data_IF_292969540644
#
_entry.id   IF_292969540644
#
_cell.length_a   1.000
_cell.length_b   1.000
_cell.length_c   1.000
_cell.angle_alpha   90.00
_cell.angle_beta   90.00
_cell.angle_gamma   90.00
#
_symmetry.space_group_name_H-M   'P 1'
#
loop_
_entity.id
_entity.type
_entity.pdbx_description
1 polymer ?
#
# COMPACT_ATOMS: atom_id res chain seq x y z
N UNK A 1 33.93 -19.69 -12.39
CA UNK A 1 33.54 -18.20 -12.09
C UNK A 1 32.52 -18.12 -11.59
N UNK A 2 32.83 -17.80 -9.84
CA UNK A 2 31.81 -17.95 -8.99
C UNK A 2 31.13 -16.72 -8.28
N UNK A 3 29.70 -17.08 -8.05
CA UNK A 3 28.76 -15.84 -8.06
C UNK A 3 28.33 -16.27 -6.32
N UNK A 4 28.07 -15.08 -6.04
CA UNK A 4 27.80 -15.41 -4.39
C UNK A 4 26.22 -14.70 -4.02
N UNK A 5 25.81 -15.35 -3.53
CA UNK A 5 24.32 -14.43 -3.29
C UNK A 5 24.05 -13.72 -2.26
N UNK A 6 23.91 -12.59 -2.09
CA UNK A 6 24.19 -11.59 -1.21
C UNK A 6 22.62 -11.24 -0.30
N UNK A 7 22.80 -11.39 0.80
CA UNK A 7 21.20 -11.15 1.22
C UNK A 7 21.70 -10.24 2.29
N UNK A 8 20.16 -9.09 1.75
CA UNK A 8 20.01 -8.02 2.27
C UNK A 8 19.07 -7.98 3.46
N UNK A 9 19.39 -7.03 4.86
CA UNK A 9 18.18 -7.28 5.48
C UNK A 9 16.93 -6.97 5.55
N UNK A 10 16.64 -5.76 4.36
CA UNK A 10 15.66 -5.84 3.68
C UNK A 10 15.15 -7.54 2.26
N UNK A 11 13.99 -7.62 2.02
CA UNK A 11 14.11 -8.83 1.60
C UNK A 11 14.73 -9.20 0.07
N UNK A 12 15.43 -8.25 -0.34
CA UNK A 12 16.28 -8.03 -1.15
C UNK A 12 17.52 -8.77 -0.96
N UNK A 13 17.71 -9.84 -2.61
CA UNK A 13 19.13 -10.38 -2.73
C UNK A 13 19.20 -9.56 -4.33
N UNK A 14 20.97 -9.94 -4.14
CA UNK A 14 21.96 -9.26 -5.26
C UNK A 14 23.05 -10.14 -5.28
N UNK A 15 23.44 -10.26 -6.34
CA UNK A 15 24.46 -11.61 -6.93
C UNK A 15 25.62 -10.57 -7.11
N UNK A 16 27.06 -11.01 -6.29
CA UNK A 16 27.38 -10.23 -6.46
C UNK A 16 29.32 -11.71 -6.83
N UNK A 17 30.34 -11.23 -7.32
CA UNK A 17 31.29 -11.66 -7.86
C UNK A 17 31.90 -12.36 -6.02
N UNK A 18 32.16 -13.67 -6.36
CA UNK A 18 32.77 -14.20 -4.58
C UNK A 18 33.98 -13.25 -4.32
N UNK A 19 34.01 -13.06 -2.73
CA UNK A 19 35.10 -12.10 -2.35
C UNK A 19 34.56 -10.27 -2.28
N UNK A 20 33.69 -9.69 -3.01
CA UNK A 20 33.13 -8.67 -3.41
C UNK A 20 31.80 -8.27 -2.71
N UNK A 21 31.84 -8.28 -1.30
CA UNK A 21 30.40 -8.71 -0.76
C UNK A 21 30.02 -6.96 -0.45
N UNK A 22 29.00 -6.38 -0.32
CA UNK A 22 28.65 -5.32 -0.63
C UNK A 22 28.09 -5.07 0.88
N UNK A 23 28.78 -3.73 1.24
CA UNK A 23 28.07 -3.67 2.89
C UNK A 23 27.05 -2.93 2.49
N UNK A 24 26.18 -3.62 3.78
CA UNK A 24 24.62 -3.26 3.49
C UNK A 24 24.51 -2.62 5.22
N UNK A 25 23.70 -1.56 5.39
CA UNK A 25 23.54 -1.41 6.36
C UNK A 25 22.06 -2.48 6.54
N UNK A 26 21.65 -3.16 7.89
CA UNK A 26 21.22 -3.78 8.58
C UNK A 26 19.91 -3.96 9.22
N UNK A 27 19.77 -2.19 9.21
CA UNK A 27 18.64 -1.57 10.01
C UNK A 27 18.40 -0.22 9.04
N UNK A 28 17.28 -0.24 8.51
CA UNK A 28 16.57 1.02 8.44
C UNK A 28 16.94 2.78 8.91
N UNK A 29 18.20 2.72 9.28
CA UNK A 29 18.40 3.87 10.11
C UNK A 29 17.77 5.44 9.34
N UNK A 30 16.68 5.97 9.43
CA UNK A 30 16.42 6.93 8.54
C UNK A 30 17.43 7.74 8.62
N UNK A 31 17.39 8.09 7.00
CA UNK A 31 18.85 9.39 7.00
C UNK A 31 18.30 10.36 7.57
N UNK A 32 18.75 11.32 8.56
CA UNK A 32 18.03 12.63 8.89
C UNK A 32 18.24 13.64 7.76
N UNK A 33 18.95 13.65 6.66
CA UNK A 33 18.97 14.50 5.69
C UNK A 33 18.20 14.45 4.28
N UNK A 34 17.75 12.99 4.26
CA UNK A 34 17.08 12.50 3.19
C UNK A 34 15.38 12.04 3.46
N UNK A 35 15.18 11.49 4.65
CA UNK A 35 14.20 11.31 5.20
C UNK A 35 13.66 10.13 4.95
N UNK A 36 12.47 9.49 4.96
CA UNK A 36 11.69 8.30 5.01
C UNK A 36 10.63 8.05 3.79
N UNK A 37 10.78 6.93 2.81
CA UNK A 37 9.81 7.12 2.19
C UNK A 37 8.88 5.84 2.41
N UNK A 38 7.61 5.67 2.60
CA UNK A 38 6.87 4.91 2.70
C UNK A 38 5.84 4.30 2.14
N UNK A 39 5.96 3.39 1.07
CA UNK A 39 4.95 2.90 -0.20
C UNK A 39 4.26 2.32 0.71
N UNK A 40 2.56 2.54 0.00
CA UNK A 40 1.67 1.91 -0.19
C UNK A 40 0.68 1.36 -1.40
N UNK A 41 1.09 0.15 -1.39
CA UNK A 41 0.51 -0.64 -2.74
C UNK A 41 -0.96 -1.13 -2.60
N UNK A 42 -1.97 -0.97 -3.78
CA UNK A 42 -2.93 -1.68 -4.19
C UNK A 42 -2.59 -2.09 -5.46
N UNK A 43 -3.06 -3.42 -5.36
CA UNK A 43 -3.44 -4.30 -6.45
C UNK A 43 -4.75 -4.69 -7.37
N UNK A 44 -4.85 -4.40 -8.44
CA UNK A 44 -6.07 -4.54 -9.17
C UNK A 44 -5.89 -5.59 -10.19
N UNK A 45 -6.62 -7.01 -9.35
CA UNK A 45 -6.41 -7.95 -10.17
C UNK A 45 -7.36 -8.19 -10.88
N UNK A 46 -8.45 -7.04 -11.39
CA UNK A 46 -9.28 -7.30 -12.60
C UNK A 46 -8.96 -6.34 -13.32
N UNK A 47 -7.96 -5.57 -13.47
CA UNK A 47 -7.34 -5.08 -14.88
C UNK A 47 -5.37 -5.39 -14.31
N UNK A 48 -5.40 -6.08 -13.83
CA UNK A 48 -3.94 -6.48 -13.29
C UNK A 48 -2.64 -5.54 -13.20
N UNK A 49 -3.52 -4.23 -12.78
CA UNK A 49 -2.73 -3.09 -12.32
C UNK A 49 -2.25 -2.56 -10.91
N UNK A 50 -1.01 -1.80 -10.59
CA UNK A 50 -0.60 -1.62 -9.09
C UNK A 50 -0.51 -0.52 -9.41
N UNK A 51 -1.22 0.62 -8.00
CA UNK A 51 -1.09 2.13 -7.65
C UNK A 51 -0.44 1.42 -6.39
N UNK A 52 0.56 2.72 -6.45
CA UNK A 52 1.30 3.25 -4.78
C UNK A 52 1.19 4.85 -4.85
N UNK A 53 0.83 4.89 -3.62
CA UNK A 53 1.16 5.88 -2.59
C UNK A 53 2.01 5.91 -1.95
N UNK A 54 3.45 6.83 -2.02
CA UNK A 54 4.21 6.95 -1.41
C UNK A 54 4.18 8.41 -0.23
N UNK A 55 4.33 7.87 1.00
CA UNK A 55 4.22 9.03 1.95
C UNK A 55 5.62 9.41 2.72
N UNK A 56 5.97 10.23 3.44
CA UNK A 56 7.24 10.31 3.89
C UNK A 56 7.06 10.49 5.39
N UNK A 57 5.64 10.16 6.31
CA UNK A 57 5.75 10.46 7.88
C UNK A 57 5.84 8.72 8.27
N UNK A 58 4.40 7.96 8.46
CA UNK A 58 4.56 6.66 9.16
C UNK A 58 3.33 6.39 8.48
N UNK A 59 3.08 4.84 8.72
CA UNK A 59 2.54 3.73 7.86
C UNK A 59 1.66 3.41 9.11
N UNK A 60 0.50 4.24 8.55
CA UNK A 60 -1.04 4.23 9.65
C UNK A 60 -1.65 3.94 8.81
N UNK A 61 -2.86 3.51 9.63
CA UNK A 61 -4.24 2.72 9.32
C UNK A 61 -4.99 4.18 8.29
N UNK A 62 -4.71 5.57 8.64
CA UNK A 62 -4.90 6.63 7.91
C UNK A 62 -4.29 6.92 6.69
N UNK A 63 -2.99 6.50 6.51
CA UNK A 63 -2.40 6.46 5.23
C UNK A 63 -2.38 5.41 4.31
N UNK A 64 -3.06 4.15 4.85
CA UNK A 64 -3.44 2.92 3.81
C UNK A 64 -4.83 3.14 3.26
N UNK A 65 -5.99 3.31 4.18
CA UNK A 65 -7.45 3.52 3.74
C UNK A 65 -7.08 5.56 2.67
N UNK A 66 -6.44 6.25 2.94
CA UNK A 66 -6.23 7.61 2.08
C UNK A 66 -5.72 6.80 0.79
N UNK A 67 -4.93 5.65 0.73
CA UNK A 67 -4.47 5.23 -0.62
C UNK A 67 -5.03 4.70 -1.06
N UNK A 68 -6.22 3.66 -0.32
CA UNK A 68 -7.26 3.62 -1.23
C UNK A 68 -8.20 4.12 -1.82
N UNK A 69 -8.67 5.58 -0.82
CA UNK A 69 -9.53 6.64 -1.18
C UNK A 69 -8.54 7.20 -3.07
N UNK A 70 -7.45 7.21 -2.49
CA UNK A 70 -6.68 8.07 -3.92
C UNK A 70 -6.37 7.24 -5.30
N UNK A 71 -6.66 6.23 -4.90
CA UNK A 71 -6.35 4.97 -5.90
C UNK A 71 -7.89 5.21 -6.57
N UNK A 72 -9.06 4.79 -5.96
CA UNK A 72 -10.40 5.12 -6.39
C UNK A 72 -10.96 6.14 -7.06
N UNK A 73 -10.37 7.52 -6.36
CA UNK A 73 -10.49 8.67 -6.90
C UNK A 73 -9.80 9.24 -8.50
N UNK A 74 -8.66 8.41 -8.15
CA UNK A 74 -7.88 8.75 -9.75
C UNK A 74 -7.93 7.71 -10.78
N UNK A 75 -8.06 6.58 -10.44
CA UNK A 75 -8.92 5.37 -11.11
C UNK A 75 -9.88 4.44 -11.11
N UNK A 76 -9.91 4.22 -9.95
CA UNK A 76 -10.59 3.01 -9.97
C UNK A 76 -12.14 2.98 -10.34
N UNK A 77 -12.46 4.42 -9.95
CA UNK A 77 -13.83 4.73 -10.56
C UNK A 77 -14.10 4.76 -11.45
N UNK A 78 -13.00 4.90 -12.44
CA UNK A 78 -13.08 5.09 -13.73
C UNK A 78 -13.37 3.63 -14.74
N UNK A 79 -12.43 2.88 -14.27
CA UNK A 79 -12.47 1.40 -14.19
C UNK A 79 -13.68 0.78 -14.60
N UNK A 80 -14.65 1.08 -12.65
CA UNK A 80 -15.96 0.66 -12.64
C UNK A 80 -16.48 1.26 -12.25
N UNK A 81 -17.33 2.52 -13.00
CA UNK A 81 -18.63 3.59 -12.88
C UNK A 81 -19.82 3.06 -12.56
N UNK A 82 -19.77 1.66 -12.14
CA UNK A 82 -21.51 1.38 -11.45
C UNK A 82 -21.16 0.73 -10.27
N UNK A 83 -19.47 0.37 -10.25
CA UNK A 83 -18.98 -0.47 -8.47
C UNK A 83 -19.60 0.75 -7.37
N UNK A 84 -20.24 0.62 -6.39
CA UNK A 84 -21.00 0.51 -5.02
C UNK A 84 -19.57 0.02 -4.40
N UNK A 85 -19.07 -1.29 -3.95
CA UNK A 85 -18.74 -1.86 -3.39
C UNK A 85 -17.04 -2.19 -3.89
N UNK A 86 -16.28 -2.11 -2.80
CA UNK A 86 -14.69 -2.81 -2.56
C UNK A 86 -14.93 -3.79 -2.22
N UNK A 87 -14.28 -4.79 -2.20
CA UNK A 87 -13.60 -5.74 -1.70
C UNK A 87 -12.03 -5.77 -1.63
N UNK A 88 -11.49 -5.81 -0.29
CA UNK A 88 -10.57 -5.46 0.18
C UNK A 88 -9.63 -6.38 0.81
N UNK A 89 -8.49 -7.05 0.01
CA UNK A 89 -8.10 -8.07 0.84
C UNK A 89 -6.42 -7.86 1.47
N UNK A 90 -6.27 -8.08 2.39
CA UNK A 90 -5.47 -7.09 2.91
C UNK A 90 -4.25 -8.89 3.68
N UNK A 91 -3.15 -8.57 4.21
CA UNK A 91 -2.15 -9.61 4.76
C UNK A 91 -2.85 -9.12 6.41
N UNK A 92 -3.17 -8.05 6.05
CA UNK A 92 -3.72 -7.69 7.58
C UNK A 92 -2.53 -7.39 8.91
N UNK A 93 -1.43 -6.90 8.00
CA UNK A 93 0.27 -6.35 8.90
C UNK A 93 -0.16 -5.24 8.95
N UNK A 94 0.47 -4.51 10.21
CA UNK A 94 0.73 -2.96 10.56
C UNK A 94 -0.58 -2.09 10.28
N UNK A 95 -0.63 -1.67 9.29
CA UNK A 95 -1.50 -0.34 8.99
C UNK A 95 -2.96 -1.26 9.06
N UNK A 96 -2.78 -2.20 8.50
CA UNK A 96 -4.07 -2.72 7.69
C UNK A 96 -4.56 -3.93 8.74
N UNK A 97 -3.85 -4.10 10.18
CA UNK A 97 -4.29 -5.47 10.56
C UNK A 97 -5.83 -5.32 11.17
N UNK A 98 -6.11 -6.24 11.45
CA UNK A 98 -7.73 -6.65 11.43
C UNK A 98 -8.03 -6.06 12.78
N UNK A 99 -6.94 -6.41 13.88
CA UNK A 99 -7.26 -5.66 15.32
C UNK A 99 -7.44 -4.34 15.31
N UNK A 100 -6.58 -4.19 14.18
CA UNK A 100 -6.51 -2.20 14.57
C UNK A 100 -7.95 -1.18 14.37
N UNK A 101 -8.44 -0.92 14.99
CA UNK A 101 -9.84 -0.02 15.55
C UNK A 101 -9.64 1.08 14.39
N UNK A 102 -8.85 1.41 14.32
CA UNK A 102 -8.36 2.56 13.27
C UNK A 102 -8.33 2.57 12.23
N UNK A 103 -8.13 1.25 11.46
CA UNK A 103 -8.42 0.47 10.26
C UNK A 103 -9.67 0.74 9.78
N UNK A 104 -10.96 -0.16 10.40
CA UNK A 104 -12.14 0.17 10.66
C UNK A 104 -12.66 0.82 10.38
N UNK A 105 -12.36 1.57 11.22
CA UNK A 105 -13.11 3.36 11.27
C UNK A 105 -12.61 4.23 10.09
N UNK A 106 -11.32 3.93 10.10
CA UNK A 106 -11.30 5.05 8.64
C UNK A 106 -11.54 4.08 7.71
N UNK A 107 -11.83 2.90 7.37
CA UNK A 107 -12.71 1.76 6.28
C UNK A 107 -14.03 2.65 6.25
N UNK A 108 -14.77 2.69 7.40
CA UNK A 108 -16.24 3.19 7.76
C UNK A 108 -15.93 4.48 7.12
N UNK A 109 -15.57 5.34 7.60
CA UNK A 109 -15.76 6.61 7.20
C UNK A 109 -15.08 7.15 5.69
N UNK A 110 -14.39 6.19 5.09
CA UNK A 110 -14.23 5.79 3.62
C UNK A 110 -15.58 5.43 3.16
N UNK A 111 -16.13 4.31 2.95
CA UNK A 111 -17.32 3.98 2.63
C UNK A 111 -18.55 5.06 3.05
N UNK A 112 -18.42 5.77 4.38
CA UNK A 112 -19.41 6.77 4.12
C UNK A 112 -19.62 8.16 2.99
N UNK A 113 -17.91 8.84 2.97
CA UNK A 113 -17.86 9.50 2.29
C UNK A 113 -18.41 9.55 0.70
N UNK A 114 -18.07 8.31 0.08
CA UNK A 114 -19.15 8.00 -0.93
C UNK A 114 -20.13 8.33 -1.32
N UNK A 115 -20.30 9.64 -2.59
CA UNK A 115 -21.31 10.23 -2.53
C UNK A 115 -22.47 8.97 -3.02
N UNK A 116 -23.73 9.77 -1.80
CA UNK A 116 -24.65 8.45 -1.69
C UNK A 116 -25.49 8.44 -3.26
N UNK A 117 -25.25 7.16 -4.03
CA UNK A 117 -26.09 7.44 -5.35
C UNK A 117 -27.63 7.91 -4.97
N UNK A 118 -28.28 8.77 -5.72
CA UNK A 118 -30.04 8.84 -5.68
C UNK A 118 -30.75 7.83 -6.01
N UNK A 119 -31.30 7.37 -4.28
CA UNK A 119 -32.23 6.46 -4.25
C UNK A 119 -32.66 6.41 -5.42
N UNK A 120 -33.43 6.14 -6.24
CA UNK A 120 -34.58 6.37 -6.69
C UNK A 120 -35.27 5.16 -6.25
N UNK A 121 -36.43 6.22 -5.41
CA UNK A 121 -37.52 5.63 -4.82
C UNK A 121 -38.47 4.78 -5.87
N UNK A 122 -38.81 4.00 -6.36
CA UNK A 122 -39.94 2.98 -7.00
C UNK A 122 -40.92 3.70 -6.40
N UNK A 123 -41.69 4.46 -6.95
CA UNK A 123 -42.76 4.50 -6.63
C UNK A 123 -43.70 3.47 -7.16
#
# INVERSE_FOLDING_TARGET
MSTIKVEGPNAGAEWHREGEPVRVRTHDFPDPDLGKAIPYGIYDLTVNTGWVSVGTDHDTAAFAVESVRRWWNGRGRDDYPHSRRLLITADAGGSNGYRTRAWKAELAALALSAPASSRRRRA
#
